data_IF_863686678201
#
_entry.id   IF_863686678201
#
_cell.length_a   1.000
_cell.length_b   1.000
_cell.length_c   1.000
_cell.angle_alpha   90.00
_cell.angle_beta   90.00
_cell.angle_gamma   90.00
#
_symmetry.space_group_name_H-M   'P 1'
#
loop_
_entity.id
_entity.type
_entity.pdbx_description
1 polymer ?
#
# COMPACT_ATOMS: atom_id res chain seq x y z
N UNK A 1 3.32 -6.90 33.18
CA UNK A 1 3.62 -6.34 31.64
C UNK A 1 4.85 -7.25 31.05
N UNK A 2 4.13 -7.43 29.85
CA UNK A 2 4.71 -8.34 28.78
C UNK A 2 6.10 -7.58 28.57
N UNK A 3 7.11 -8.31 28.76
CA UNK A 3 8.25 -7.76 28.48
C UNK A 3 8.72 -7.62 26.46
N UNK A 4 9.24 -6.64 26.24
CA UNK A 4 9.73 -6.04 25.03
C UNK A 4 10.04 -7.40 24.15
N UNK A 5 10.97 -8.64 24.75
CA UNK A 5 11.25 -9.48 24.13
C UNK A 5 9.85 -10.35 23.46
N UNK A 6 8.84 -10.24 24.31
CA UNK A 6 7.67 -11.44 23.93
C UNK A 6 7.09 -10.73 23.34
N UNK A 7 6.85 -8.96 23.63
CA UNK A 7 6.25 -8.64 22.10
C UNK A 7 6.72 -8.74 21.08
N UNK A 8 8.36 -9.06 20.71
CA UNK A 8 8.72 -8.97 19.39
C UNK A 8 8.77 -10.03 18.91
N UNK A 9 8.40 -11.22 19.89
CA UNK A 9 8.68 -12.79 19.44
C UNK A 9 6.99 -13.36 18.52
N UNK A 10 5.97 -12.70 19.23
CA UNK A 10 4.56 -12.45 19.31
C UNK A 10 4.34 -12.25 17.84
N UNK A 11 4.84 -10.98 17.72
CA UNK A 11 4.21 -9.85 16.60
C UNK A 11 5.24 -10.94 15.27
N UNK A 12 5.98 -11.40 15.42
CA UNK A 12 6.82 -12.46 14.48
C UNK A 12 6.27 -13.75 14.06
N UNK A 13 5.89 -14.08 15.38
CA UNK A 13 5.44 -15.65 15.01
C UNK A 13 4.09 -16.07 15.10
N UNK A 14 3.22 -14.98 15.50
CA UNK A 14 2.12 -15.15 14.52
C UNK A 14 1.18 -14.56 13.49
N UNK A 15 1.70 -13.93 12.50
CA UNK A 15 1.96 -14.03 11.30
C UNK A 15 2.71 -15.19 10.11
N UNK A 16 3.80 -15.65 11.25
CA UNK A 16 4.45 -16.84 10.52
C UNK A 16 3.78 -18.32 10.84
N UNK A 17 3.10 -18.20 12.12
CA UNK A 17 2.19 -19.35 11.87
C UNK A 17 0.83 -19.48 11.00
N UNK A 18 0.26 -18.05 10.98
CA UNK A 18 -1.21 -17.99 10.06
C UNK A 18 -0.42 -17.70 8.54
N UNK A 19 0.89 -18.12 8.34
CA UNK A 19 1.37 -18.24 7.05
C UNK A 19 1.32 -19.56 6.66
N UNK A 20 2.26 -20.48 7.55
CA UNK A 20 2.13 -22.18 7.91
C UNK A 20 0.87 -22.65 7.25
N UNK A 21 -0.18 -22.30 8.34
CA UNK A 21 -1.46 -22.16 8.23
C UNK A 21 -2.24 -22.30 6.79
N UNK A 22 -1.90 -21.12 6.14
CA UNK A 22 -2.34 -20.86 5.04
C UNK A 22 -1.80 -21.72 3.49
N UNK A 23 -0.54 -22.37 3.74
CA UNK A 23 0.13 -22.85 2.98
C UNK A 23 0.07 -24.26 3.20
N UNK A 24 -0.26 -24.65 4.56
CA UNK A 24 -0.91 -26.02 4.75
C UNK A 24 -2.17 -26.61 4.31
N UNK A 25 -3.14 -25.09 4.39
CA UNK A 25 -4.36 -25.30 3.80
C UNK A 25 -4.01 -25.67 1.70
N UNK A 26 -3.34 -24.48 1.34
CA UNK A 26 -3.31 -24.56 -0.01
C UNK A 26 -3.02 -25.97 -0.51
N UNK A 27 -1.83 -26.46 0.21
CA UNK A 27 -0.99 -27.83 -0.25
C UNK A 27 -2.46 -28.88 0.00
N UNK A 28 -3.02 -29.16 1.09
CA UNK A 28 -4.00 -30.04 1.06
C UNK A 28 -5.52 -29.91 -0.36
N UNK A 29 -5.81 -28.65 -0.46
CA UNK A 29 -6.18 -27.66 -1.16
C UNK A 29 -6.16 -26.88 -1.95
N UNK A 30 -5.35 -27.45 -3.30
CA UNK A 30 -5.05 -26.60 -4.14
C UNK A 30 -6.07 -25.67 -4.82
N UNK A 31 -5.95 -24.65 -5.48
CA UNK A 31 -6.52 -23.87 -5.90
C UNK A 31 -6.82 -24.00 -7.39
N UNK A 32 -7.74 -23.74 -8.02
CA UNK A 32 -7.72 -24.62 -9.65
C UNK A 32 -6.62 -24.43 -10.60
N UNK A 33 -6.32 -23.48 -10.16
CA UNK A 33 -5.35 -22.82 -11.42
C UNK A 33 -3.70 -22.90 -10.41
N UNK A 34 -3.76 -23.46 -9.15
CA UNK A 34 -2.05 -23.65 -8.97
C UNK A 34 -2.11 -24.89 -8.78
N UNK A 35 -1.14 -26.21 -9.49
CA UNK A 35 -0.94 -27.27 -9.38
C UNK A 35 0.09 -28.20 -8.21
N UNK A 36 -0.45 -29.06 -7.98
CA UNK A 36 0.37 -29.51 -6.54
C UNK A 36 1.63 -29.62 -6.66
N UNK A 37 2.40 -29.07 -8.33
CA UNK A 37 3.90 -29.78 -8.37
C UNK A 37 4.81 -28.09 -7.90
N UNK A 38 3.66 -26.95 -7.79
CA UNK A 38 4.32 -25.96 -7.33
C UNK A 38 5.27 -25.95 -5.77
N UNK A 39 4.39 -26.70 -5.52
CA UNK A 39 5.10 -26.79 -3.91
C UNK A 39 6.01 -27.90 -3.72
N UNK A 40 7.19 -27.61 -4.89
CA UNK A 40 8.44 -28.46 -4.88
C UNK A 40 9.09 -28.21 -3.53
N UNK A 41 9.95 -28.79 -2.92
CA UNK A 41 11.46 -28.92 -1.53
C UNK A 41 11.89 -27.46 -2.40
N UNK A 42 12.59 -27.38 -3.43
CA UNK A 42 13.20 -26.31 -4.02
C UNK A 42 12.71 -25.00 -3.42
N UNK A 43 11.14 -24.71 -3.85
CA UNK A 43 10.47 -23.61 -3.52
C UNK A 43 10.32 -23.40 -2.39
N UNK A 44 9.76 -24.14 -1.69
CA UNK A 44 9.63 -24.04 -0.06
C UNK A 44 10.83 -23.89 0.77
N UNK A 45 12.05 -24.12 0.53
CA UNK A 45 13.59 -24.06 0.72
C UNK A 45 13.51 -22.47 0.38
N UNK A 46 13.34 -21.87 -0.95
CA UNK A 46 13.79 -20.24 -1.28
C UNK A 46 12.52 -19.69 0.09
N UNK A 47 11.72 -20.28 0.42
CA UNK A 47 10.47 -19.71 0.87
C UNK A 47 11.04 -19.29 2.67
N UNK A 48 11.27 -19.91 3.08
CA UNK A 48 12.38 -20.29 4.16
C UNK A 48 13.11 -19.11 4.41
N UNK A 49 14.09 -19.38 3.15
CA UNK A 49 15.34 -18.85 2.99
C UNK A 49 15.11 -17.24 3.13
N UNK A 50 13.91 -17.33 2.04
CA UNK A 50 13.01 -15.43 1.92
C UNK A 50 12.92 -15.28 3.62
N UNK A 51 12.37 -15.91 4.00
CA UNK A 51 11.77 -15.59 5.44
C UNK A 51 12.39 -15.27 6.88
N UNK A 52 13.89 -15.83 6.35
CA UNK A 52 15.01 -15.87 7.48
C UNK A 52 15.49 -14.16 6.64
N UNK A 53 15.49 -13.81 5.73
CA UNK A 53 15.87 -12.28 5.41
C UNK A 53 14.87 -11.67 6.26
N UNK A 54 13.46 -11.97 5.80
CA UNK A 54 12.85 -10.73 6.54
C UNK A 54 13.36 -10.58 8.27
N UNK A 55 13.60 -12.07 8.74
CA UNK A 55 13.79 -12.23 10.27
C UNK A 55 15.11 -10.90 10.38
N UNK A 56 16.38 -11.05 9.58
CA UNK A 56 17.30 -10.21 9.68
C UNK A 56 16.86 -8.67 9.45
N UNK A 57 16.24 -8.66 8.60
CA UNK A 57 15.17 -7.08 8.21
C UNK A 57 14.45 -6.56 10.00
N UNK A 58 14.22 -7.40 10.60
CA UNK A 58 13.16 -6.87 11.71
C UNK A 58 14.05 -7.01 12.48
N UNK A 59 14.89 -7.75 12.70
CA UNK A 59 16.18 -8.11 14.07
C UNK A 59 16.98 -6.56 13.84
N UNK A 60 17.26 -5.95 12.37
CA UNK A 60 17.77 -4.45 11.73
C UNK A 60 16.95 -3.50 12.47
N UNK A 61 15.80 -3.38 11.70
CA UNK A 61 14.80 -2.31 12.33
C UNK A 61 14.46 -2.17 13.60
N UNK A 62 14.10 -3.21 14.77
CA UNK A 62 14.17 -3.31 16.28
C UNK A 62 15.81 -2.45 16.92
N UNK A 63 16.66 -3.13 16.19
CA UNK A 63 18.14 -2.66 16.60
C UNK A 63 18.17 -0.97 16.80
N UNK A 64 17.78 -0.88 14.96
CA UNK A 64 17.70 0.88 15.10
C UNK A 64 17.06 1.33 15.68
N UNK A 65 15.64 1.02 15.65
CA UNK A 65 14.38 1.49 16.93
C UNK A 65 15.16 1.69 18.38
N UNK A 66 15.84 0.72 19.04
CA UNK A 66 16.57 0.60 20.48
C UNK A 66 17.51 1.76 20.40
N UNK A 67 18.34 1.79 19.06
CA UNK A 67 19.55 3.24 19.14
C UNK A 67 18.60 4.13 18.82
N UNK A 68 17.89 4.64 18.58
CA UNK A 68 16.96 6.06 18.64
C UNK A 68 16.31 6.07 19.60
N UNK A 69 15.64 5.21 20.52
CA UNK A 69 15.45 5.36 22.31
C UNK A 69 16.40 5.92 23.20
N UNK A 70 18.40 5.45 22.51
CA UNK A 70 19.06 6.27 23.49
C UNK A 70 19.71 4.61 23.75
N UNK A 71 19.61 3.25 23.45
CA UNK A 71 20.37 2.29 24.00
C UNK A 71 21.08 2.01 22.95
N UNK A 72 22.82 2.03 23.59
CA UNK A 72 24.00 1.60 23.03
C UNK A 72 24.13 0.02 23.31
N UNK A 73 24.32 -0.71 22.28
CA UNK A 73 24.25 -2.43 22.17
C UNK A 73 24.86 -3.27 20.88
N UNK A 74 25.60 -4.12 21.07
CA UNK A 74 25.96 -4.67 20.02
C UNK A 74 25.15 -5.61 19.18
N UNK A 75 25.31 -6.04 18.06
CA UNK A 75 23.93 -6.72 18.29
C UNK A 75 23.73 -8.10 18.44
N UNK A 76 25.20 -8.64 19.32
CA UNK A 76 24.61 -9.78 19.64
C UNK A 76 24.09 -9.79 21.21
N UNK A 77 24.17 -8.51 21.79
CA UNK A 77 23.28 -8.14 22.64
C UNK A 77 22.21 -7.87 22.75
N UNK A 78 21.50 -8.01 21.75
CA UNK A 78 20.20 -7.52 20.97
C UNK A 78 19.22 -8.26 22.11
N UNK A 79 19.38 -9.62 22.35
CA UNK A 79 18.22 -10.08 23.22
C UNK A 79 18.43 -9.76 24.26
N UNK A 80 19.25 -10.00 25.17
CA UNK A 80 19.67 -9.11 26.46
C UNK A 80 18.90 -7.64 26.58
N UNK A 81 18.85 -6.77 25.73
CA UNK A 81 18.69 -5.43 26.05
C UNK A 81 16.81 -5.11 25.68
N UNK A 82 16.83 -6.13 24.67
CA UNK A 82 14.91 -6.40 24.74
C UNK A 82 14.30 -7.09 25.49
N UNK A 83 15.23 -7.47 26.74
CA UNK A 83 14.66 -8.08 27.91
C UNK A 83 14.73 -6.76 29.09
N UNK A 84 14.97 -6.13 28.92
CA UNK A 84 15.64 -4.55 29.69
C UNK A 84 15.00 -3.32 29.04
N UNK A 85 14.70 -3.40 27.84
CA UNK A 85 13.62 -2.20 27.20
C UNK A 85 12.17 -1.94 27.79
N UNK A 86 11.53 -0.97 27.80
CA UNK A 86 10.32 -0.43 28.80
C UNK A 86 9.74 -0.87 27.02
N UNK A 87 8.59 -2.01 27.58
CA UNK A 87 7.68 -2.60 26.31
C UNK A 87 6.83 -1.37 26.08
N UNK A 88 6.31 -0.05 26.56
CA UNK A 88 6.23 0.87 25.68
C UNK A 88 6.56 0.96 24.19
N UNK A 89 7.49 1.13 24.42
CA UNK A 89 8.85 1.52 23.12
C UNK A 89 8.65 0.84 21.96
N UNK A 90 8.27 -0.76 22.25
CA UNK A 90 8.49 -1.63 21.26
C UNK A 90 6.87 -2.31 21.42
N UNK A 91 6.00 -1.72 22.38
CA UNK A 91 4.38 -1.82 21.93
C UNK A 91 4.19 -1.00 20.91
N UNK A 92 4.51 0.29 20.60
CA UNK A 92 4.40 1.27 19.06
C UNK A 92 4.66 0.28 17.91
N UNK A 93 5.34 -0.30 17.86
CA UNK A 93 6.39 -0.58 16.55
C UNK A 93 5.70 -2.68 16.68
N UNK A 94 4.96 -2.83 17.65
CA UNK A 94 5.11 -3.74 16.89
C UNK A 94 3.76 -4.14 16.44
N UNK A 95 2.98 -3.49 16.12
CA UNK A 95 2.11 -3.52 14.42
C UNK A 95 3.03 -3.38 13.36
N UNK A 96 4.02 -2.87 13.56
CA UNK A 96 5.05 -2.31 12.40
C UNK A 96 5.35 -3.55 11.85
N UNK A 97 6.13 -4.38 12.80
CA UNK A 97 7.06 -5.30 13.02
C UNK A 97 6.38 -6.72 12.37
N UNK A 98 4.65 -6.44 12.74
CA UNK A 98 4.14 -7.85 12.30
C UNK A 98 3.45 -7.57 11.16
N UNK A 99 3.16 -6.03 10.64
CA UNK A 99 2.91 -5.75 9.35
C UNK A 99 3.59 -6.44 7.91
N UNK A 100 5.03 -6.17 8.80
CA UNK A 100 6.35 -6.20 7.92
C UNK A 100 6.66 -7.84 7.28
N UNK A 101 6.04 -8.36 8.27
CA UNK A 101 6.53 -10.23 8.53
C UNK A 101 4.97 -10.60 7.34
N UNK A 102 3.73 -9.89 7.86
CA UNK A 102 2.94 -10.23 7.22
C UNK A 102 2.56 -9.85 5.99
N UNK A 103 2.97 -8.72 5.38
CA UNK A 103 3.38 -8.58 3.96
C UNK A 103 4.39 -9.57 3.39
N UNK A 104 5.56 -10.07 3.63
CA UNK A 104 6.33 -10.83 3.24
C UNK A 104 5.75 -12.41 3.37
N UNK A 105 4.82 -12.59 3.93
CA UNK A 105 4.24 -13.88 3.48
C UNK A 105 3.07 -13.74 2.31
N UNK A 106 2.72 -12.42 1.92
CA UNK A 106 2.27 -12.71 0.39
C UNK A 106 3.10 -12.98 -0.54
N UNK A 107 4.11 -11.80 -0.45
CA UNK A 107 5.58 -12.47 -1.56
C UNK A 107 5.88 -13.78 -1.73
N UNK A 108 5.89 -14.40 -0.27
CA UNK A 108 6.29 -15.85 -0.44
C UNK A 108 5.32 -16.75 -0.63
N UNK A 109 3.88 -16.35 -0.56
CA UNK A 109 3.29 -17.44 -1.17
C UNK A 109 2.97 -17.02 -2.53
N UNK A 110 3.34 -15.83 -3.35
CA UNK A 110 3.50 -15.52 -4.75
C UNK A 110 4.86 -16.77 -5.18
N UNK A 111 6.27 -16.59 -4.33
CA UNK A 111 6.87 -17.38 -4.95
C UNK A 111 6.85 -18.91 -4.80
N UNK A 112 5.95 -19.40 -3.57
CA UNK A 112 5.47 -20.78 -3.91
C UNK A 112 4.14 -21.08 -5.20
N UNK A 113 3.54 -20.49 -5.37
CA UNK A 113 2.25 -20.24 -6.37
C UNK A 113 3.28 -20.16 -7.90
N UNK A 114 3.98 -19.67 -8.19
CA UNK A 114 4.51 -18.93 -9.83
C UNK A 114 5.98 -19.44 -9.52
N UNK A 115 6.65 -19.82 -8.79
CA UNK A 115 7.69 -20.15 -8.56
C UNK A 115 8.56 -18.61 -8.73
N UNK A 116 9.88 -18.84 -8.31
CA UNK A 116 11.13 -17.21 -7.86
C UNK A 116 10.70 -16.13 -8.64
N UNK A 117 11.26 -16.69 -10.53
CA UNK A 117 11.20 -15.35 -11.51
C UNK A 117 9.35 -14.83 -11.57
N UNK A 118 8.53 -15.87 -12.21
CA UNK A 118 7.60 -15.36 -12.15
C UNK A 118 6.38 -14.59 -10.64
N UNK A 119 7.06 -15.22 -9.50
CA UNK A 119 6.34 -14.89 -8.20
C UNK A 119 6.86 -13.50 -7.92
N UNK A 120 8.04 -13.35 -8.36
CA UNK A 120 8.61 -12.24 -7.96
C UNK A 120 8.09 -10.59 -8.95
N UNK A 121 8.22 -11.01 -10.10
CA UNK A 121 7.55 -10.28 -11.29
C UNK A 121 5.67 -10.17 -10.63
N UNK A 122 5.16 -10.78 -10.50
CA UNK A 122 3.54 -11.13 -10.13
C UNK A 122 3.52 -10.23 -8.97
N UNK A 123 4.70 -10.34 -7.94
CA UNK A 123 4.42 -9.72 -6.77
C UNK A 123 4.52 -7.70 -6.46
N UNK A 124 5.52 -7.70 -7.40
CA UNK A 124 5.80 -6.24 -7.63
C UNK A 124 4.72 -5.74 -8.56
N UNK A 125 3.95 -6.86 -9.94
CA UNK A 125 2.79 -6.22 -10.38
C UNK A 125 1.77 -6.04 -9.83
N UNK A 126 1.44 -6.68 -8.63
CA UNK A 126 0.34 -6.84 -7.93
C UNK A 126 0.32 -5.76 -6.98
N UNK A 127 1.59 -5.24 -6.43
CA UNK A 127 1.97 -4.28 -6.09
C UNK A 127 2.12 -2.64 -6.49
N UNK A 128 2.40 -2.52 -7.58
CA UNK A 128 2.40 -1.42 -8.28
C UNK A 128 1.11 -1.14 -9.02
N UNK A 129 0.23 -2.21 -9.31
CA UNK A 129 -1.47 -2.25 -9.31
C UNK A 129 -1.95 -1.51 -8.22
N UNK A 130 -1.84 -2.38 -6.73
CA UNK A 130 -2.35 -1.73 -5.59
C UNK A 130 -2.07 -0.35 -5.52
N UNK A 131 -0.84 -0.11 -5.21
CA UNK A 131 -0.31 1.36 -5.32
C UNK A 131 -0.60 2.76 -6.08
N UNK A 132 -1.43 1.75 -7.77
CA UNK A 132 -1.51 2.72 -8.65
C UNK A 132 -3.32 3.30 -8.69
N UNK A 133 -3.76 2.27 -8.68
CA UNK A 133 -5.19 1.93 -8.88
C UNK A 133 -5.64 2.12 -7.10
N UNK A 134 -5.44 1.47 -6.19
CA UNK A 134 -5.87 0.88 -5.08
C UNK A 134 -5.79 2.64 -3.88
N UNK A 135 -4.88 3.27 -4.66
CA UNK A 135 -4.54 4.41 -4.07
C UNK A 135 -4.79 5.67 -4.56
N UNK A 136 -5.39 5.44 -5.55
CA UNK A 136 -6.06 6.41 -6.18
C UNK A 136 -7.55 6.29 -5.78
N UNK A 137 -8.05 4.96 -5.76
CA UNK A 137 -9.39 5.12 -5.43
C UNK A 137 -9.54 4.99 -3.93
N UNK A 138 -8.78 5.31 -2.92
CA UNK A 138 -9.27 5.21 -1.96
C UNK A 138 -8.40 6.81 -1.67
N UNK A 139 -7.44 7.46 -2.56
CA UNK A 139 -7.65 9.19 -2.00
C UNK A 139 -8.65 9.72 -2.82
N UNK A 140 -9.49 9.12 -3.50
CA UNK A 140 -10.61 9.90 -4.37
C UNK A 140 -11.71 9.40 -3.42
N UNK A 141 -12.48 8.31 -2.67
CA UNK A 141 -13.16 8.13 -1.82
C UNK A 141 -13.15 9.25 -0.08
N UNK A 142 -11.88 9.01 -0.31
CA UNK A 142 -11.67 9.97 1.07
C UNK A 142 -11.94 11.45 0.59
N UNK A 143 -11.28 12.12 -0.55
CA UNK A 143 -11.73 13.27 -0.61
C UNK A 143 -13.72 13.99 -1.15
N UNK A 144 -14.14 12.67 -1.50
CA UNK A 144 -15.64 12.20 -1.48
C UNK A 144 -16.54 12.85 -0.07
N UNK A 145 -15.92 11.85 0.30
CA UNK A 145 -16.57 11.52 1.48
C UNK A 145 -15.91 13.06 2.87
N UNK A 146 -14.76 12.67 3.15
CA UNK A 146 -14.17 13.93 4.24
C UNK A 146 -13.79 14.96 3.53
N UNK A 147 -13.55 14.91 2.80
CA UNK A 147 -12.75 16.34 1.52
C UNK A 147 -13.89 16.94 1.29
N UNK A 148 -15.38 16.84 0.99
CA UNK A 148 -16.66 17.16 0.84
C UNK A 148 -16.90 17.84 2.14
N UNK A 149 -17.34 16.82 2.86
CA UNK A 149 -16.99 17.13 5.00
C UNK A 149 -16.71 18.72 5.04
N UNK A 150 -15.44 18.54 5.51
CA UNK A 150 -14.61 19.31 5.88
C UNK A 150 -14.54 20.76 5.02
N UNK A 151 -14.79 21.01 3.81
CA UNK A 151 -15.10 22.23 2.91
C UNK A 151 -16.34 22.92 3.11
N UNK A 152 -17.31 21.93 3.41
CA UNK A 152 -19.00 22.53 3.54
C UNK A 152 -18.36 23.26 5.11
N UNK A 153 -17.95 22.71 6.19
CA UNK A 153 -17.52 23.25 7.28
C UNK A 153 -17.06 23.90 7.42
N UNK A 154 -15.90 24.57 6.78
CA UNK A 154 -14.86 25.57 6.47
C UNK A 154 -15.85 27.09 6.30
N UNK A 155 -16.94 26.36 4.84
CA UNK A 155 -17.42 27.25 3.95
C UNK A 155 -18.76 28.08 4.76
N UNK A 156 -19.16 27.14 5.92
CA UNK A 156 -20.48 27.38 6.97
C UNK A 156 -19.80 28.21 8.44
N UNK A 157 -18.54 27.92 8.90
CA UNK A 157 -18.24 27.97 9.75
C UNK A 157 -17.03 29.05 10.15
N UNK A 158 -16.13 29.46 8.90
CA UNK A 158 -14.86 30.08 8.31
C UNK A 158 -13.90 29.50 9.34
N UNK A 159 -14.11 28.77 9.83
CA UNK A 159 -12.56 27.91 10.61
C UNK A 159 -11.87 27.16 9.15
N UNK A 160 -10.48 27.62 9.62
CA UNK A 160 -9.56 27.35 8.77
C UNK A 160 -9.36 25.52 9.05
N UNK A 161 -8.70 24.93 7.57
CA UNK A 161 -8.77 23.42 7.54
C UNK A 161 -7.36 22.91 8.09
N UNK A 162 -7.58 22.06 8.52
CA UNK A 162 -6.41 21.44 9.44
C UNK A 162 -5.34 21.10 8.73
N UNK A 163 -4.36 20.54 8.80
CA UNK A 163 -2.85 20.60 8.45
C UNK A 163 -3.15 19.16 7.59
N UNK A 164 -3.63 17.75 8.56
CA UNK A 164 -4.16 17.11 8.18
C UNK A 164 -4.87 17.20 6.15
N UNK A 165 -5.76 18.70 6.25
CA UNK A 165 -6.15 18.69 4.80
C UNK A 165 -4.76 18.57 3.81
N UNK A 166 -3.73 19.21 3.81
CA UNK A 166 -2.67 19.56 3.26
C UNK A 166 -2.17 18.36 3.14
N UNK A 167 -1.80 17.25 3.80
CA UNK A 167 -1.08 16.32 3.45
C UNK A 167 -2.32 15.51 2.06
N UNK A 168 -3.33 15.13 2.64
CA UNK A 168 -4.77 14.85 1.81
C UNK A 168 -4.27 15.05 -0.10
N UNK A 169 -4.34 16.90 0.19
CA UNK A 169 -3.80 17.21 -1.17
C UNK A 169 -2.79 16.94 -1.91
N UNK A 170 -1.77 17.09 -1.16
CA UNK A 170 -0.26 16.11 -1.49
C UNK A 170 -0.42 15.08 -2.17
N UNK A 171 -0.91 14.47 -1.33
CA UNK A 171 -1.41 12.67 -1.78
C UNK A 171 -1.95 12.54 -2.91
N UNK A 172 -3.23 13.38 -2.98
CA UNK A 172 -4.00 13.82 -4.41
C UNK A 172 -3.61 13.79 -5.27
N UNK A 173 -2.58 14.86 -5.58
CA UNK A 173 -1.59 15.05 -6.64
C UNK A 173 -1.06 13.74 -6.79
N UNK A 174 0.15 13.63 -6.06
CA UNK A 174 0.99 12.55 -6.47
C UNK A 174 0.46 11.24 -7.12
N UNK A 175 -1.06 10.65 -6.35
CA UNK A 175 -1.80 9.86 -6.86
C UNK A 175 -1.73 10.11 -8.36
N UNK A 176 -2.87 11.27 -8.61
CA UNK A 176 -3.52 11.75 -10.21
C UNK A 176 -1.89 11.70 -10.99
N UNK A 177 -0.69 12.00 -10.52
CA UNK A 177 0.32 11.99 -11.50
C UNK A 177 0.85 10.67 -11.97
N UNK A 178 0.75 10.06 -10.69
CA UNK A 178 1.34 8.64 -11.04
C UNK A 178 0.57 7.48 -12.21
N UNK A 179 -0.98 7.48 -12.56
CA UNK A 179 -1.68 6.82 -13.69
C UNK A 179 -1.46 7.91 -14.82
N UNK A 180 -1.24 9.44 -14.78
CA UNK A 180 -1.09 9.58 -16.08
C UNK A 180 0.36 9.86 -16.31
N UNK A 181 1.50 9.13 -15.78
CA UNK A 181 2.85 8.29 -16.01
C UNK A 181 3.09 7.48 -16.73
N UNK A 182 1.91 6.37 -16.51
CA UNK A 182 1.78 5.15 -16.33
C UNK A 182 0.99 4.93 -18.14
N UNK A 183 -0.19 5.71 -18.09
CA UNK A 183 -0.62 6.43 -19.80
C UNK A 183 0.20 6.73 -20.49
N UNK A 184 0.95 7.54 -20.19
CA UNK A 184 2.22 8.30 -21.00
C UNK A 184 3.49 6.94 -21.12
N UNK A 185 3.32 6.14 -20.60
CA UNK A 185 4.18 5.18 -21.01
C UNK A 185 3.47 3.85 -21.88
N UNK A 186 1.92 3.78 -21.40
CA UNK A 186 1.70 3.10 -22.58
C UNK A 186 1.89 3.62 -23.90
N UNK A 187 1.94 4.38 -24.62
CA UNK A 187 1.86 5.00 -26.06
C UNK A 187 3.42 4.53 -26.41
N UNK A 188 4.30 4.04 -25.79
CA UNK A 188 5.58 3.29 -26.38
C UNK A 188 5.47 2.07 -26.30
N UNK A 189 5.62 1.70 -27.12
CA UNK A 189 5.59 0.04 -27.39
C UNK A 189 6.56 -0.57 -26.61
N UNK A 190 8.01 -0.32 -25.84
CA UNK A 190 8.88 -0.77 -25.25
C UNK A 190 8.24 -0.95 -23.99
N UNK A 191 7.54 -0.13 -23.89
CA UNK A 191 6.44 -0.25 -22.31
C UNK A 191 5.87 -1.94 -22.43
N UNK A 192 5.49 -2.36 -23.12
CA UNK A 192 4.61 -3.95 -23.10
C UNK A 192 5.73 -5.29 -23.02
N UNK A 193 6.93 -4.66 -23.45
CA UNK A 193 8.00 -5.80 -23.20
C UNK A 193 7.98 -5.70 -21.50
N UNK A 194 8.28 -4.64 -20.71
CA UNK A 194 8.10 -4.96 -18.99
C UNK A 194 6.71 -5.49 -18.59
N UNK A 195 7.67 -6.88 -17.70
CA UNK A 195 6.64 -8.04 -17.81
C UNK A 195 5.98 -7.35 -16.41
N UNK A 196 6.40 -6.51 -15.83
CA UNK A 196 6.26 -5.87 -14.43
C UNK A 196 4.94 -5.25 -14.82
N UNK A 197 4.96 -3.97 -16.02
CA UNK A 197 4.43 -2.99 -16.02
C UNK A 197 3.24 -3.23 -17.23
N UNK A 198 3.17 -4.69 -17.81
CA UNK A 198 1.95 -5.46 -18.32
C UNK A 198 0.54 -5.36 -17.63
N UNK A 199 0.27 -6.11 -16.59
CA UNK A 199 -0.73 -5.77 -16.24
C UNK A 199 -1.50 -4.63 -16.36
N UNK A 200 -0.93 -3.51 -15.41
CA UNK A 200 -1.22 -2.08 -15.55
C UNK A 200 -1.89 -2.05 -16.97
N UNK A 201 -0.39 -1.98 -18.05
CA UNK A 201 -1.29 -2.07 -19.34
C UNK A 201 -2.51 -2.51 -19.91
N UNK A 202 -2.70 -3.61 -19.60
CA UNK A 202 -3.36 -4.56 -19.61
C UNK A 202 -4.94 -4.05 -19.29
N UNK A 203 -5.32 -3.56 -17.98
CA UNK A 203 -6.44 -2.50 -16.96
C UNK A 203 -6.20 -1.51 -18.28
N UNK A 204 -5.12 -1.30 -18.71
CA UNK A 204 -5.14 0.65 -19.55
C UNK A 204 -5.82 -0.03 -20.98
N UNK A 205 -5.43 -1.42 -21.08
CA UNK A 205 -6.06 -1.86 -22.58
C UNK A 205 -8.07 -1.55 -22.82
N UNK A 206 -8.84 -1.90 -21.88
CA UNK A 206 -10.27 -1.55 -21.75
C UNK A 206 -10.25 0.18 -22.16
N UNK A 207 -10.86 0.22 -23.00
CA UNK A 207 -10.86 2.16 -23.14
C UNK A 207 -11.83 2.87 -22.44
N UNK A 208 -13.09 2.15 -21.98
CA UNK A 208 -14.10 2.83 -20.54
C UNK A 208 -13.11 2.98 -19.72
N UNK A 209 -12.76 1.62 -19.56
CA UNK A 209 -12.31 2.04 -17.74
C UNK A 209 -10.99 2.51 -17.34
N UNK A 210 -10.30 2.72 -18.79
CA UNK A 210 -8.57 3.62 -18.71
C UNK A 210 -9.49 4.72 -18.74
N UNK A 211 -10.20 5.20 -19.61
CA UNK A 211 -10.52 6.62 -19.79
C UNK A 211 -11.41 6.94 -18.38
N UNK A 212 -12.18 6.81 -17.80
CA UNK A 212 -12.83 6.87 -16.29
C UNK A 212 -11.91 6.48 -15.42
N UNK A 213 -10.48 5.77 -15.08
CA UNK A 213 -9.48 5.93 -13.96
C UNK A 213 -8.58 7.03 -14.56
N UNK A 214 -8.45 7.54 -15.49
CA UNK A 214 -7.63 8.62 -15.66
C UNK A 214 -8.66 10.44 -15.60
N UNK A 215 -9.56 10.18 -15.65
CA UNK A 215 -10.71 11.09 -15.62
C UNK A 215 -10.28 11.04 -14.31
N UNK A 216 -10.74 10.21 -13.68
CA UNK A 216 -10.65 9.96 -12.21
C UNK A 216 -9.23 10.93 -11.43
N UNK A 217 -8.13 10.25 -11.97
CA UNK A 217 -7.06 10.51 -11.80
C UNK A 217 -6.76 12.35 -12.02
N UNK A 218 -7.20 13.01 -12.88
CA UNK A 218 -6.86 14.25 -13.36
C UNK A 218 -7.72 15.21 -12.48
N UNK A 219 -8.93 14.69 -12.27
CA UNK A 219 -9.78 15.19 -11.26
C UNK A 219 -9.06 15.29 -9.69
N UNK A 220 -8.45 14.64 -9.30
CA UNK A 220 -7.35 14.08 -8.29
C UNK A 220 -6.33 15.25 -8.62
N UNK A 221 -5.64 15.22 -9.33
CA UNK A 221 -4.71 16.02 -9.27
C UNK A 221 -5.56 17.48 -9.17
N UNK A 222 -6.10 17.84 -10.24
CA UNK A 222 -7.28 19.25 -10.54
C UNK A 222 -7.06 19.76 -8.43
N UNK A 223 -7.96 18.71 -8.04
CA UNK A 223 -8.06 18.96 -6.71
C UNK A 223 -6.74 19.33 -5.64
N UNK A 224 -5.62 18.31 -6.18
CA UNK A 224 -4.36 19.15 -5.53
C UNK A 224 -4.00 19.80 -5.66
N UNK A 225 -4.13 20.49 -6.71
CA UNK A 225 -3.56 21.99 -7.74
C UNK A 225 -4.61 22.67 -7.46
N UNK A 226 -5.43 23.33 -7.19
CA UNK A 226 -6.01 24.17 -6.86
C UNK A 226 -6.24 24.48 -5.28
N UNK A 227 -6.21 23.15 -4.57
CA UNK A 227 -6.20 23.16 -3.10
C UNK A 227 -4.85 23.76 -2.57
N UNK A 228 -3.38 23.51 -3.50
CA UNK A 228 -2.38 24.01 -2.78
C UNK A 228 -2.02 25.51 -3.57
N UNK A 229 -2.35 25.82 -4.77
CA UNK A 229 -2.39 27.23 -5.20
C UNK A 229 -3.35 28.61 -5.21
N UNK A 230 -4.52 28.16 -5.08
CA UNK A 230 -5.66 28.64 -5.26
C UNK A 230 -6.29 28.81 -3.81
N UNK A 231 -6.32 28.11 -2.71
CA UNK A 231 -7.14 28.07 -1.43
C UNK A 231 -6.06 28.95 -0.63
N UNK A 232 -5.04 29.27 -0.94
CA UNK A 232 -4.40 30.29 -0.33
C UNK A 232 -4.51 31.70 -0.29
N UNK A 233 -4.67 31.76 -1.77
CA UNK A 233 -4.72 33.30 -2.18
C UNK A 233 -5.86 33.83 -2.35
N UNK A 234 -7.25 32.86 -2.46
CA UNK A 234 -8.72 33.11 -2.93
C UNK A 234 -9.53 32.50 -2.29
N UNK A 235 -9.01 32.45 -0.48
CA UNK A 235 -10.18 31.16 0.17
C UNK A 235 -11.60 31.13 -0.60
N UNK A 236 -12.70 31.65 -0.41
CA UNK A 236 -13.71 31.14 -1.02
C UNK A 236 -13.87 31.02 -2.33
N UNK A 237 -13.25 31.26 -3.33
CA UNK A 237 -13.35 30.95 -4.62
C UNK A 237 -12.25 29.21 -4.75
N UNK A 238 -11.58 29.13 -4.21
CA UNK A 238 -10.77 27.57 -4.00
C UNK A 238 -11.61 26.73 -3.38
N UNK A 239 -12.39 27.20 -2.04
CA UNK A 239 -13.42 26.31 -1.52
C UNK A 239 -14.62 25.41 -2.76
N UNK A 240 -15.37 26.74 -3.23
CA UNK A 240 -16.09 26.49 -4.18
C UNK A 240 -15.60 25.61 -5.09
N UNK A 241 -14.46 26.02 -5.98
CA UNK A 241 -13.80 24.89 -7.11
C UNK A 241 -13.58 23.42 -6.57
N UNK A 242 -12.96 23.47 -4.99
CA UNK A 242 -12.70 21.92 -4.62
C UNK A 242 -13.88 21.20 -4.64
N UNK A 243 -15.06 22.40 -4.00
CA UNK A 243 -15.94 21.19 -3.55
C UNK A 243 -16.81 20.79 -5.08
N UNK A 244 -16.59 21.31 -6.15
CA UNK A 244 -17.16 21.53 -7.20
C UNK A 244 -16.54 19.77 -7.81
N UNK A 245 -15.35 19.84 -7.85
CA UNK A 245 -14.50 19.21 -7.95
C UNK A 245 -14.90 17.79 -7.29
N UNK A 246 -14.50 18.02 -6.10
CA UNK A 246 -15.58 16.60 -5.09
C UNK A 246 -16.26 16.03 -5.06
N UNK A 247 -17.76 16.88 -5.78
CA UNK A 247 -18.60 16.31 -6.54
C UNK A 247 -18.72 15.62 -7.22
N UNK A 248 -17.78 16.35 -8.61
CA UNK A 248 -17.51 15.29 -9.80
C UNK A 248 -16.81 14.04 -9.58
N UNK A 249 -15.84 14.11 -8.31
CA UNK A 249 -15.48 12.58 -8.22
C UNK A 249 -16.38 11.78 -7.58
N UNK A 250 -17.61 11.74 -7.02
CA UNK A 250 -18.16 11.07 -6.04
C UNK A 250 -18.80 10.08 -7.67
N UNK A 251 -19.60 10.85 -8.86
CA UNK A 251 -20.20 9.49 -9.94
C UNK A 251 -19.34 9.00 -10.50
N UNK A 252 -17.80 9.50 -10.97
CA UNK A 252 -16.64 8.52 -11.41
C UNK A 252 -16.13 7.74 -10.85
N UNK A 253 -16.49 8.07 -9.25
CA UNK A 253 -15.70 6.23 -8.39
C UNK A 253 -16.98 5.46 -8.71
N UNK A 254 -18.47 5.99 -8.21
CA UNK A 254 -19.45 4.87 -8.52
C UNK A 254 -18.82 4.65 -9.61
N UNK A 255 -18.85 4.54 -10.73
CA UNK A 255 -18.64 3.85 -12.60
C UNK A 255 -17.45 3.20 -12.36
N UNK A 256 -16.69 4.02 -12.32
CA UNK A 256 -15.03 2.81 -11.69
C UNK A 256 -14.97 1.48 -11.03
N UNK A 257 -15.95 2.00 -9.81
CA UNK A 257 -16.47 0.65 -8.98
C UNK A 257 -16.93 -0.11 -9.25
N UNK A 258 -18.09 -0.01 -10.63
CA UNK A 258 -19.02 -1.03 -11.23
C UNK A 258 -18.09 -1.73 -12.38
N UNK A 259 -17.57 -0.73 -13.19
CA UNK A 259 -16.43 -1.59 -14.08
C UNK A 259 -15.61 -2.57 -13.34
N UNK A 260 -14.97 -2.04 -12.26
CA UNK A 260 -14.23 -2.93 -11.37
C UNK A 260 -14.32 -4.40 -11.14
N UNK A 261 -16.05 -4.03 -10.91
CA UNK A 261 -16.29 -5.28 -10.41
C UNK A 261 -17.56 -6.60 -11.28
N UNK A 262 -17.36 -5.77 -12.30
CA UNK A 262 -17.54 -6.39 -14.04
C UNK A 262 -16.46 -7.02 -14.83
N UNK A 263 -15.00 -7.43 -13.98
CA UNK A 263 -14.49 -7.77 -14.70
C UNK A 263 -13.38 -8.81 -14.29
#
# INVERSE_FOLDING_TARGET
MKSGKRLVIEAVTAPLVIWAFIWAWFYINPPHDISRDNFNTSWLLITVVSYFITLVIVALFVGRLLKKAGYRFEFRELPRVLNEVDPKIIGDSTRDIFNIVAMWGVFSTAVLAFGVKKGTIFTVAVYLVLSSIGLLLMISMLISVLGTALILYELLTGRRLSHSFEKALLLSLLSGAFLVLVRLMSGYPWAFNITVVRPLLKVCTDNYLCKNLLLLSALNALYGIIGILILPKRRRLGLLLLLIIALAIAPLLVKVFIQLHSL
#
